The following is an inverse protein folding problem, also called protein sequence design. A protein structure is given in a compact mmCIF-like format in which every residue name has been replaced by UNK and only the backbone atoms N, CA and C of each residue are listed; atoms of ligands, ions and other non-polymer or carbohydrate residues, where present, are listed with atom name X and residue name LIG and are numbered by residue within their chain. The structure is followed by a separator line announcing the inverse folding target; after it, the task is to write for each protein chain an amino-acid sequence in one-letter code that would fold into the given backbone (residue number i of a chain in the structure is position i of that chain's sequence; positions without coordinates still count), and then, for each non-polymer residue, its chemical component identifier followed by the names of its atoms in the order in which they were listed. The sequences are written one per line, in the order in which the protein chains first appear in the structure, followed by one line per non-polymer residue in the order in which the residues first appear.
data_IF_132619652579
#
_entry.id   IF_132619652579
#
_cell.length_a   1.000
_cell.length_b   1.000
_cell.length_c   1.000
_cell.angle_alpha   90.00
_cell.angle_beta   90.00
_cell.angle_gamma   90.00
#
_symmetry.space_group_name_H-M   'P 1'
#
loop_
_entity.id
_entity.type
_entity.pdbx_description
1 polymer ?
#
# COMPACT_ATOMS: atom_id res chain seq x y z
N UNK A 1 13.64 0.73 -7.00
CA UNK A 1 12.55 0.28 -6.27
C UNK A 1 12.16 -0.50 -6.74
N UNK A 2 11.62 -1.81 -6.16
CA UNK A 2 10.68 -2.73 -5.77
C UNK A 2 9.18 -2.03 -6.33
N UNK A 3 8.64 -2.70 -6.57
CA UNK A 3 6.74 -2.77 -7.29
C UNK A 3 6.49 -2.81 -5.44
N UNK A 4 6.91 -3.48 -4.54
CA UNK A 4 6.69 -3.72 -3.18
C UNK A 4 7.19 -2.83 -2.66
N UNK A 5 8.58 -2.27 -2.61
CA UNK A 5 8.86 -0.89 -1.84
C UNK A 5 8.25 -0.02 -2.01
N UNK A 6 7.22 0.28 -3.50
CA UNK A 6 6.75 1.81 -3.82
C UNK A 6 5.16 1.57 -3.75
N UNK A 7 4.82 0.11 -3.16
CA UNK A 7 3.27 -0.21 -2.58
C UNK A 7 3.44 0.25 -1.07
N UNK A 8 4.24 -0.16 -0.57
CA UNK A 8 4.66 0.12 0.68
C UNK A 8 4.78 1.74 1.21
N UNK A 9 5.50 2.34 0.74
CA UNK A 9 5.49 4.03 0.67
C UNK A 9 4.25 4.35 0.29
N UNK A 10 3.61 3.74 -0.92
CA UNK A 10 2.54 4.36 -1.04
C UNK A 10 1.50 4.62 0.33
N UNK A 11 1.64 3.63 0.72
CA UNK A 11 0.62 3.12 1.86
C UNK A 11 0.55 3.85 2.57
N UNK A 12 2.17 4.41 3.26
CA UNK A 12 2.70 5.50 4.38
C UNK A 12 2.02 6.67 3.82
N UNK A 13 2.41 7.03 2.65
CA UNK A 13 2.14 8.63 2.27
C UNK A 13 0.82 8.78 2.52
N UNK A 14 -0.27 7.73 1.81
CA UNK A 14 -1.97 7.93 2.43
C UNK A 14 -1.77 8.19 3.87
N UNK A 15 -1.10 7.09 4.63
CA UNK A 15 -1.70 7.15 5.89
C UNK A 15 -0.97 8.90 6.87
N UNK A 16 0.25 9.52 6.19
CA UNK A 16 0.42 10.81 6.42
C UNK A 16 -0.22 11.64 5.79
N UNK A 17 -0.81 11.60 4.82
CA UNK A 17 -1.73 12.59 4.43
C UNK A 17 -3.32 13.11 5.38
N UNK A 18 -3.57 11.62 5.70
CA UNK A 18 -4.65 11.50 6.49
C UNK A 18 -4.62 11.53 8.02
N UNK A 19 -3.37 11.75 8.50
CA UNK A 19 -2.84 11.64 9.89
C UNK A 19 -3.80 10.18 10.94
N UNK A 20 -3.71 9.16 10.32
CA UNK A 20 -3.81 8.04 10.91
C UNK A 20 -2.51 6.99 10.35
N UNK A 21 -2.32 6.22 11.89
CA UNK A 21 -1.57 5.44 11.55
C UNK A 21 -1.91 4.22 10.53
N UNK A 22 -1.06 3.14 10.50
CA UNK A 22 -1.17 1.93 9.78
C UNK A 22 -2.01 0.86 10.63
N UNK A 23 -1.77 1.11 12.02
CA UNK A 23 -2.95 0.40 12.52
C UNK A 23 -4.48 0.75 12.51
N UNK A 24 -4.56 2.28 12.50
CA UNK A 24 -5.96 2.62 12.30
C UNK A 24 -6.50 2.24 10.55
N UNK A 25 -5.01 2.32 10.01
CA UNK A 25 -5.74 1.74 8.37
C UNK A 25 -5.91 0.47 8.68
N UNK A 26 -5.59 -0.14 9.24
CA UNK A 26 -5.85 -1.64 9.04
C UNK A 26 -7.36 -1.77 9.33
N UNK A 27 -7.45 -0.77 10.40
CA UNK A 27 -9.08 -1.44 11.30
C UNK A 27 -10.45 -0.52 10.32
N UNK A 28 -10.04 0.46 9.53
CA UNK A 28 -10.62 0.78 8.54
C UNK A 28 -11.09 0.08 7.01
N UNK A 29 -10.04 -0.57 6.66
CA UNK A 29 -9.62 -1.03 5.97
C UNK A 29 -9.98 -2.79 5.88
N UNK A 30 -10.39 -3.28 7.24
CA UNK A 30 -10.53 -4.87 7.40
C UNK A 30 -9.42 -5.89 7.36
N UNK A 31 -8.19 -5.21 7.15
CA UNK A 31 -6.94 -5.80 7.08
C UNK A 31 -6.57 -6.19 8.57
N UNK A 32 -5.86 -8.03 8.00
CA UNK A 32 -5.08 -8.10 8.93
C UNK A 32 -4.14 -8.16 9.85
N UNK A 33 -3.88 -8.16 11.09
CA UNK A 33 -2.57 -7.90 11.36
C UNK A 33 -1.42 -8.18 10.63
N UNK A 34 -1.67 -9.76 10.20
CA UNK A 34 -1.15 -10.89 9.69
C UNK A 34 -0.47 -9.78 8.32
N UNK A 35 -1.01 -9.53 7.69
CA UNK A 35 -1.35 -8.67 6.30
C UNK A 35 -0.45 -6.95 6.47
N UNK A 36 -0.96 -6.64 7.57
CA UNK A 36 -0.42 -5.01 8.60
C UNK A 36 1.11 -5.50 8.72
N UNK A 37 1.49 -6.72 9.21
CA UNK A 37 2.81 -6.32 9.46
C UNK A 37 3.67 -6.48 8.34
N UNK A 38 3.10 -7.82 7.43
CA UNK A 38 4.07 -7.77 5.96
C UNK A 38 4.01 -6.72 5.56
N UNK A 39 2.98 -5.51 5.43
CA UNK A 39 3.35 -4.67 4.77
C UNK A 39 4.09 -3.41 5.46
N UNK A 40 3.92 -3.39 6.85
CA UNK A 40 5.05 -2.69 7.46
C UNK A 40 6.32 -3.23 7.63
N UNK A 41 6.75 -4.23 7.76
CA UNK A 41 8.09 -5.07 7.77
C UNK A 41 8.90 -4.82 6.26
N UNK A 42 8.40 -4.92 5.01
CA UNK A 42 8.70 -4.80 3.97
C UNK A 42 8.86 -6.59 3.54
N UNK A 43 9.83 -6.91 3.11
CA UNK A 43 10.21 -8.16 2.84
C UNK A 43 9.88 -8.46 1.31
N UNK A 44 9.83 -9.77 1.22
CA UNK A 44 9.53 -10.52 -0.41
C UNK A 44 8.36 -10.81 -0.77
N UNK A 45 7.31 -10.38 -0.05
CA UNK A 45 5.87 -9.99 -0.31
C UNK A 45 5.10 -9.43 -0.61
N UNK A 46 4.63 -9.29 -1.60
CA UNK A 46 3.95 -7.85 -2.55
C UNK A 46 2.81 -8.65 -1.93
N UNK A 47 1.94 -7.08 -1.48
CA UNK A 47 0.66 -7.26 -1.32
C UNK A 47 -0.53 -8.17 -1.95
N UNK A 48 -1.80 -8.57 -1.58
CA UNK A 48 -2.27 -8.74 -2.88
C UNK A 48 -2.89 -7.38 -3.16
N UNK A 49 -3.57 -7.57 -4.72
CA UNK A 49 -4.33 -6.79 -5.57
C UNK A 49 -5.95 -6.39 -4.74
N UNK A 50 -6.13 -7.62 -3.79
CA UNK A 50 -7.44 -7.45 -3.15
C UNK A 50 -7.11 -6.57 -2.04
N UNK A 51 -5.94 -7.01 -1.44
CA UNK A 51 -5.32 -5.85 -0.12
C UNK A 51 -5.82 -4.16 -0.60
N UNK A 52 -4.76 -3.75 -1.72
CA UNK A 52 -4.98 -2.68 -2.44
C UNK A 52 -6.39 -2.12 -2.75
N UNK A 53 -7.18 -3.28 -2.54
CA UNK A 53 -8.65 -2.62 -3.36
C UNK A 53 -9.47 -2.28 -1.84
N UNK A 54 -8.87 -2.88 -0.57
CA UNK A 54 -9.42 -2.47 0.56
C UNK A 54 -9.25 -1.51 1.08
N UNK A 55 -8.03 -1.28 0.85
CA UNK A 55 -7.04 -0.20 1.32
C UNK A 55 -7.71 1.26 0.74
N UNK A 56 -8.10 1.12 -0.98
CA UNK A 56 -8.63 2.14 -1.45
C UNK A 56 -9.99 2.36 -0.88
N UNK A 57 -10.82 1.04 -0.97
CA UNK A 57 -12.01 1.26 -0.34
C UNK A 57 -11.80 2.28 0.82
N UNK A 58 -11.43 1.46 1.70
CA UNK A 58 -11.39 2.28 3.36
C UNK A 58 -10.84 3.79 3.11
N UNK A 59 -10.27 4.61 2.34
CA UNK A 59 -10.19 5.77 2.18
C UNK A 59 -10.75 6.34 1.10
N UNK A 60 -11.67 5.42 0.57
CA UNK A 60 -12.50 5.96 -0.51
C UNK A 60 -11.58 6.79 -1.73
N UNK A 61 -10.73 6.21 -1.65
CA UNK A 61 -10.03 6.24 -3.82
C UNK A 61 -9.77 4.98 -4.20
N UNK A 62 -10.16 5.35 -5.27
CA UNK A 62 -9.62 4.51 -6.97
C UNK A 62 -8.74 3.86 -6.92
N UNK A 63 -8.45 2.89 -7.27
CA UNK A 63 -6.96 2.03 -7.76
C UNK A 63 -6.64 3.10 -8.68
N UNK A 64 -7.28 3.70 -9.70
CA UNK A 64 -6.18 4.83 -10.54
C UNK A 64 -5.56 5.66 -9.59
N UNK A 65 -6.41 6.46 -8.58
CA UNK A 65 -5.74 7.31 -7.64
C UNK A 65 -4.36 6.75 -6.73
N UNK A 66 -4.75 5.39 -6.28
CA UNK A 66 -3.71 5.11 -5.74
C UNK A 66 -2.59 5.02 -6.51
N UNK A 67 -2.47 4.62 -7.64
CA UNK A 67 -1.28 4.17 -7.81
C UNK A 67 -0.98 5.71 -9.47
N UNK A 68 -1.43 6.86 -8.97
CA UNK A 68 -1.27 8.07 -9.63
C UNK A 68 -0.23 8.70 -8.70
N UNK A 69 0.81 8.08 -8.57
CA UNK A 69 2.44 9.04 -7.89
C UNK A 69 3.58 8.32 -8.78
N UNK A 70 4.53 9.65 -8.17
CA UNK A 70 5.24 9.61 -8.85
C UNK A 70 6.24 8.43 -8.46
N UNK A 71 5.82 7.93 -7.66
CA UNK A 71 7.27 6.51 -7.02
C UNK A 71 6.92 5.46 -7.69
N UNK A 72 5.61 5.32 -8.81
CA UNK A 72 5.67 4.20 -9.82
C UNK A 72 6.67 4.50 -10.47
N UNK A 73 7.34 5.75 -10.67
CA UNK A 73 7.96 5.96 -12.03
C UNK A 73 9.25 5.33 -12.10
N UNK A 74 9.70 5.11 -11.07
CA UNK A 74 11.25 4.39 -10.54
C UNK A 74 11.25 3.46 -10.12
N UNK A 75 10.24 1.66 -10.65
CA UNK A 75 10.42 0.98 -10.60
C UNK A 75 11.06 0.08 -11.59
N UNK A 76 11.61 -0.99 -10.71
CA UNK A 76 12.69 -1.75 -11.78
C UNK A 76 11.82 -3.02 -12.34
N UNK A 77 12.42 -2.87 -13.52
CA UNK A 77 11.35 -4.27 -14.34
C UNK A 77 11.92 -5.36 -13.68
N UNK A 78 10.45 -5.59 -13.58
CA UNK A 78 10.18 -7.51 -13.23
C UNK A 78 10.09 -8.59 -14.51
N UNK A 79 10.76 -8.11 -15.70
CA UNK A 79 10.96 -9.02 -16.45
C UNK A 79 12.40 -9.05 -16.85
N UNK A 80 13.36 -10.27 -17.25
CA UNK A 80 14.54 -10.65 -17.10
C UNK A 80 14.51 -10.97 -18.75
#
# INVERSE_FOLDING_TARGET
MTLADAVRERIVDLCNERNITLNKLATICGITQSTLNNIRNGGSNNPKLATIKKICDGLNITLEQFFASEIFYQLEQEIE
#
